data_IF_337615574456
#
_entry.id   IF_337615574456
#
_cell.length_a   1.000
_cell.length_b   1.000
_cell.length_c   1.000
_cell.angle_alpha   90.00
_cell.angle_beta   90.00
_cell.angle_gamma   90.00
#
_symmetry.space_group_name_H-M   'P 1'
#
loop_
_entity.id
_entity.type
_entity.pdbx_description
1 polymer ?
#
# COMPACT_ATOMS: atom_id res chain seq x y z
N UNK A 1 0.37 -9.72 -3.94
CA UNK A 1 1.33 -10.40 -2.95
C UNK A 1 0.39 -11.04 -1.48
N UNK A 2 0.95 -11.49 -0.71
CA UNK A 2 0.18 -12.09 0.36
C UNK A 2 0.34 -10.78 1.10
N UNK A 3 -1.21 -10.84 1.86
CA UNK A 3 -1.59 -9.98 2.84
C UNK A 3 -1.91 -10.25 4.33
N UNK A 4 -1.78 -11.69 4.38
CA UNK A 4 -2.66 -12.32 5.37
C UNK A 4 -1.98 -13.99 5.38
N UNK A 5 -0.40 -14.36 6.04
CA UNK A 5 0.29 -15.49 6.11
C UNK A 5 -0.55 -16.45 6.52
N UNK A 6 -0.65 -17.39 6.26
CA UNK A 6 -1.02 -18.90 6.33
C UNK A 6 -1.30 -19.40 8.14
N UNK A 7 -0.51 -18.61 8.56
CA UNK A 7 -1.00 -18.63 10.76
C UNK A 7 -2.18 -17.46 10.92
N UNK A 8 -2.71 -16.89 10.34
CA UNK A 8 -3.37 -16.01 10.19
C UNK A 8 -2.91 -14.65 10.67
N UNK A 9 -1.53 -13.93 11.02
CA UNK A 9 -1.14 -13.34 10.61
C UNK A 9 -0.68 -11.87 9.41
N UNK A 10 -1.24 -10.79 9.67
CA UNK A 10 -1.01 -9.81 9.00
C UNK A 10 0.71 -9.80 8.47
N UNK A 11 0.52 -9.86 6.75
CA UNK A 11 2.28 -9.05 6.58
C UNK A 11 2.62 -7.65 6.72
N UNK A 12 3.56 -7.15 6.54
CA UNK A 12 4.12 -5.67 6.61
C UNK A 12 3.49 -4.99 5.31
N UNK A 13 3.12 -5.82 4.22
CA UNK A 13 2.59 -5.39 3.04
C UNK A 13 1.10 -4.99 3.61
N UNK A 14 0.95 -5.82 3.87
CA UNK A 14 -0.89 -5.59 4.46
C UNK A 14 -1.27 -3.94 5.55
N UNK A 15 0.10 -3.82 5.99
CA UNK A 15 0.22 -2.54 7.34
C UNK A 15 -0.10 -1.57 6.14
N UNK A 16 1.02 -1.52 5.14
CA UNK A 16 1.63 -0.63 4.62
C UNK A 16 0.18 -0.30 3.32
N UNK A 17 -0.68 -0.61 3.14
CA UNK A 17 -1.73 -0.59 2.38
C UNK A 17 -2.86 -0.01 3.18
N UNK A 18 -3.23 -0.71 4.52
CA UNK A 18 -4.19 -0.21 5.38
C UNK A 18 -3.82 1.50 5.77
N UNK A 19 -2.56 1.78 5.78
CA UNK A 19 -1.99 2.74 6.24
C UNK A 19 -2.42 4.19 5.12
N UNK A 20 -2.22 3.33 3.89
CA UNK A 20 -2.62 4.54 2.21
C UNK A 20 -4.14 4.82 2.42
N UNK A 21 -4.56 3.48 2.65
CA UNK A 21 -6.02 3.54 2.81
C UNK A 21 -6.38 4.74 3.80
N UNK A 22 -6.42 4.55 4.73
CA UNK A 22 -6.43 5.78 6.07
C UNK A 22 -5.92 6.93 5.71
N UNK A 23 -5.05 7.05 5.12
CA UNK A 23 -4.84 8.45 5.00
C UNK A 23 -5.85 9.23 3.68
N UNK A 24 -6.13 8.17 2.83
CA UNK A 24 -7.11 8.83 1.67
C UNK A 24 -8.09 9.16 3.05
N UNK A 25 -8.77 7.93 3.76
CA UNK A 25 -9.88 8.10 4.44
C UNK A 25 -9.79 9.77 5.32
N UNK A 26 -8.61 10.01 5.83
CA UNK A 26 -8.63 11.08 6.57
C UNK A 26 -8.38 12.26 5.13
N UNK A 27 -8.58 12.30 3.92
CA UNK A 27 -8.65 13.34 3.15
C UNK A 27 -7.60 13.63 2.15
N UNK A 28 -6.50 13.22 2.61
CA UNK A 28 -5.33 13.64 1.71
C UNK A 28 -5.71 13.01 0.50
N UNK A 29 -5.22 14.41 -0.59
CA UNK A 29 -5.12 13.80 -1.68
C UNK A 29 -4.48 13.27 -2.60
N UNK A 30 -3.10 13.57 -1.38
CA UNK A 30 -1.30 13.03 -2.31
C UNK A 30 -1.22 11.95 -1.16
N UNK A 31 -0.26 11.23 -1.34
CA UNK A 31 0.69 10.48 -0.68
C UNK A 31 1.84 10.31 -1.37
N UNK A 32 3.06 10.67 -0.48
CA UNK A 32 4.71 10.90 -0.90
C UNK A 32 5.03 9.77 -0.20
N UNK A 33 5.53 8.82 -0.63
CA UNK A 33 6.77 7.75 -0.19
C UNK A 33 7.99 8.06 -0.54
N UNK A 34 9.03 8.46 0.39
CA UNK A 34 10.18 7.93 -0.02
C UNK A 34 10.86 6.51 -0.16
N UNK A 35 11.04 6.30 -0.92
CA UNK A 35 11.63 4.81 -0.89
C UNK A 35 13.12 4.76 -1.62
N UNK A 36 13.90 3.89 -1.27
CA UNK A 36 15.38 2.91 -1.31
C UNK A 36 15.24 2.45 -2.95
N UNK A 37 16.14 2.36 -3.39
CA UNK A 37 16.10 2.02 -4.79
C UNK A 37 16.19 0.31 -5.20
N UNK A 38 16.23 -0.27 -3.63
CA UNK A 38 15.69 -1.61 -3.79
C UNK A 38 14.30 -1.78 -3.39
N UNK A 39 13.45 -0.93 -3.67
CA UNK A 39 11.90 -1.11 -3.17
C UNK A 39 11.08 -0.78 -4.73
N UNK A 40 12.13 -0.89 -5.97
CA UNK A 40 11.54 -0.64 -7.18
C UNK A 40 10.34 -1.80 -7.29
N UNK A 41 10.25 -3.13 -7.16
CA UNK A 41 9.31 -4.19 -6.96
C UNK A 41 8.17 -3.92 -5.91
N UNK A 42 8.11 -2.93 -5.08
CA UNK A 42 7.12 -2.90 -4.08
C UNK A 42 6.49 -1.94 -4.70
N UNK A 43 6.80 -0.57 -5.22
CA UNK A 43 6.22 0.51 -5.88
C UNK A 43 4.86 -0.53 -6.46
N UNK A 44 4.94 -0.91 -7.71
CA UNK A 44 4.01 -1.46 -8.75
C UNK A 44 2.54 -2.38 -7.98
N UNK A 45 3.43 -2.81 -6.98
CA UNK A 45 2.25 -3.63 -5.92
C UNK A 45 1.45 -2.29 -5.19
N UNK A 46 2.16 -1.61 -4.68
CA UNK A 46 1.54 -0.85 -4.06
C UNK A 46 -0.01 0.29 -5.18
N UNK A 47 0.82 0.67 -5.96
CA UNK A 47 -0.02 1.16 -6.86
C UNK A 47 -1.32 0.32 -7.12
N UNK A 48 -1.22 -0.76 -7.71
CA UNK A 48 -2.31 -1.79 -8.10
C UNK A 48 -3.76 -2.10 -6.58
N UNK A 49 -2.64 -1.46 -5.22
CA UNK A 49 -3.59 -2.08 -4.25
C UNK A 49 -4.54 -0.89 -4.35
N UNK A 50 -3.87 0.38 -4.45
CA UNK A 50 -4.44 1.66 -4.59
C UNK A 50 -5.53 1.52 -5.35
N UNK A 51 -5.15 1.26 -6.46
CA UNK A 51 -5.90 0.92 -7.49
C UNK A 51 -7.36 0.47 -7.37
N UNK A 52 -6.98 -0.55 -6.77
CA UNK A 52 -7.83 -1.40 -6.25
C UNK A 52 -9.10 -0.96 -4.84
N UNK A 53 -8.60 -0.44 -4.39
CA UNK A 53 -9.07 0.50 -3.31
C UNK A 53 -10.17 1.63 -3.75
N UNK A 54 -10.04 1.74 -5.12
CA UNK A 54 -10.60 3.40 -5.94
C UNK A 54 -9.66 4.33 -5.59
N UNK A 55 -8.76 4.54 -5.04
CA UNK A 55 -7.70 5.49 -4.89
C UNK A 55 -6.31 5.85 -5.89
N UNK A 56 -6.08 7.31 -6.08
CA UNK A 56 -5.26 7.46 -7.92
C UNK A 56 -3.97 6.53 -7.02
N UNK A 57 -3.64 5.64 -8.19
CA UNK A 57 -2.48 4.96 -8.26
C UNK A 57 -0.96 5.77 -8.30
N UNK A 58 -1.23 7.23 -8.35
CA UNK A 58 -0.09 8.58 -9.38
C UNK A 58 0.77 8.83 -8.48
#
# INVERSE_FOLDING_TARGET
RVLIKSDGSPTYFASDVAYHMEKFERGFERVIDVWGADHHGYVPRMKAMLAGLGHPPE
#
